data_IF_111396378440
#
_entry.id   IF_111396378440
#
_cell.length_a   1.000
_cell.length_b   1.000
_cell.length_c   1.000
_cell.angle_alpha   90.00
_cell.angle_beta   90.00
_cell.angle_gamma   90.00
#
_symmetry.space_group_name_H-M   'P 1'
#
loop_
_entity.id
_entity.type
_entity.pdbx_description
1 polymer ?
#
# COMPACT_ATOMS: atom_id res chain seq x y z
N UNK A 1 -12.42 21.92 21.70
CA UNK A 1 -11.82 20.33 22.24
C UNK A 1 -10.87 20.09 21.20
N UNK A 2 -9.37 20.02 21.42
CA UNK A 2 -8.77 19.16 20.81
C UNK A 2 -9.39 18.41 20.29
N UNK A 3 -9.71 17.56 18.98
CA UNK A 3 -10.39 16.07 18.83
C UNK A 3 -8.64 15.31 18.64
N UNK A 4 -8.85 14.01 19.56
CA UNK A 4 -7.42 13.47 19.67
C UNK A 4 -8.03 11.71 18.38
N UNK A 5 -8.13 12.37 17.92
CA UNK A 5 -8.36 11.57 16.02
C UNK A 5 -9.76 11.81 15.52
N UNK A 6 -9.51 12.20 14.16
CA UNK A 6 -10.60 12.49 13.46
C UNK A 6 -10.61 10.69 12.33
N UNK A 7 -12.16 10.69 12.23
CA UNK A 7 -12.57 9.80 11.35
C UNK A 7 -13.86 9.84 10.28
N UNK A 8 -12.91 9.75 8.77
CA UNK A 8 -14.01 9.87 7.92
C UNK A 8 -14.23 9.14 7.29
N UNK A 9 -15.11 8.83 6.37
CA UNK A 9 -15.96 8.27 5.26
C UNK A 9 -15.32 8.80 3.81
N UNK A 10 -14.74 7.84 3.07
CA UNK A 10 -14.21 7.69 1.45
C UNK A 10 -14.93 7.49 0.84
N UNK A 11 -15.71 6.46 0.97
CA UNK A 11 -16.96 6.13 -0.66
C UNK A 11 -17.98 5.20 -0.19
N UNK A 12 -18.96 5.29 -0.65
CA UNK A 12 -20.02 4.23 -0.35
C UNK A 12 -19.93 3.03 -1.66
N UNK A 13 -19.35 3.39 -2.38
CA UNK A 13 -18.89 2.32 -3.20
C UNK A 13 -18.81 0.90 -3.55
N UNK A 14 -18.31 0.70 -1.88
CA UNK A 14 -17.44 -0.49 -1.50
C UNK A 14 -18.30 -0.97 -0.48
N UNK A 15 -18.88 -2.44 -0.37
CA UNK A 15 -19.16 -2.78 0.99
C UNK A 15 -18.45 -3.66 1.58
N UNK A 16 -18.18 -3.30 3.14
CA UNK A 16 -17.52 -4.00 4.11
C UNK A 16 -17.70 -5.17 3.70
N UNK A 17 -16.55 -5.99 3.51
CA UNK A 17 -16.21 -7.46 3.55
C UNK A 17 -16.24 -7.67 5.50
N UNK A 18 -17.48 -8.46 5.70
CA UNK A 18 -17.54 -9.36 6.52
C UNK A 18 -16.84 -10.19 7.29
N UNK A 19 -15.23 -9.86 7.22
CA UNK A 19 -14.30 -11.36 7.11
C UNK A 19 -13.21 -10.63 8.31
N UNK A 20 -13.97 -11.51 9.58
CA UNK A 20 -12.51 -11.95 10.11
C UNK A 20 -11.33 -12.46 9.85
N UNK A 21 -10.39 -12.36 10.10
CA UNK A 21 -9.56 -12.79 9.39
C UNK A 21 -8.71 -14.49 10.97
N UNK A 22 -8.02 -14.98 9.96
CA UNK A 22 -7.38 -15.37 11.14
C UNK A 22 -6.66 -15.03 12.37
N UNK A 23 -6.43 -14.88 13.46
CA UNK A 23 -5.50 -14.75 14.57
C UNK A 23 -4.73 -15.59 15.73
N UNK A 24 -3.42 -14.72 15.46
CA UNK A 24 -2.28 -15.84 16.18
C UNK A 24 -1.77 -15.20 17.42
N UNK A 25 -1.69 -15.61 18.32
CA UNK A 25 -0.72 -14.75 19.34
C UNK A 25 0.62 -14.28 18.66
N UNK A 26 1.17 -12.95 19.02
CA UNK A 26 2.38 -12.33 18.47
C UNK A 26 3.56 -12.75 18.95
N UNK A 27 3.65 -13.73 20.03
CA UNK A 27 5.00 -14.44 20.51
C UNK A 27 4.81 -15.64 19.73
N UNK A 28 3.66 -16.39 19.37
CA UNK A 28 3.68 -17.74 18.91
C UNK A 28 3.93 -17.40 17.83
N UNK A 29 3.49 -15.97 16.91
CA UNK A 29 3.80 -16.24 15.75
C UNK A 29 4.87 -15.53 15.25
N UNK A 30 6.04 -15.20 16.17
CA UNK A 30 7.89 -14.96 15.68
C UNK A 30 8.33 -16.79 16.55
N UNK A 31 8.03 -17.15 17.51
CA UNK A 31 8.16 -18.45 18.06
C UNK A 31 8.26 -19.51 17.07
N UNK A 32 6.81 -19.63 15.90
CA UNK A 32 6.96 -20.65 15.26
C UNK A 32 7.72 -20.33 13.72
N UNK A 33 7.58 -18.84 13.41
CA UNK A 33 8.83 -18.75 12.31
C UNK A 33 10.18 -18.81 12.30
N UNK A 34 10.72 -18.99 13.77
CA UNK A 34 12.06 -18.94 14.70
C UNK A 34 11.87 -20.00 15.30
N UNK A 35 12.07 -21.00 15.69
CA UNK A 35 12.25 -22.52 16.39
C UNK A 35 13.29 -21.85 17.99
N UNK A 36 14.29 -21.18 17.64
CA UNK A 36 15.05 -20.98 18.59
C UNK A 36 15.16 -19.21 19.04
N UNK A 37 14.29 -18.53 18.82
CA UNK A 37 13.75 -17.63 19.00
C UNK A 37 13.51 -17.02 20.87
N UNK A 38 14.39 -17.18 21.57
CA UNK A 38 14.42 -16.83 22.77
C UNK A 38 14.08 -15.55 22.67
N UNK A 39 13.09 -15.29 23.87
CA UNK A 39 12.57 -14.04 23.99
C UNK A 39 13.26 -13.22 25.72
N UNK A 40 13.89 -12.14 25.61
CA UNK A 40 14.27 -11.94 27.23
C UNK A 40 13.01 -10.72 27.34
N UNK A 41 12.77 -9.75 27.04
CA UNK A 41 11.29 -9.03 26.64
C UNK A 41 10.79 -8.81 25.76
N UNK A 42 9.56 -8.32 25.85
CA UNK A 42 8.72 -7.71 24.65
C UNK A 42 7.65 -6.99 25.00
N UNK A 43 7.18 -5.55 23.95
CA UNK A 43 6.29 -4.68 24.19
C UNK A 43 5.91 -3.96 23.21
N UNK A 44 4.40 -4.26 23.41
CA UNK A 44 3.38 -3.46 22.15
C UNK A 44 2.57 -2.07 23.06
N UNK A 45 2.62 -1.12 22.13
CA UNK A 45 1.71 -0.27 22.34
C UNK A 45 0.91 0.09 21.24
N UNK A 46 -0.66 0.47 21.52
CA UNK A 46 -1.25 1.24 20.92
C UNK A 46 -2.65 2.02 22.28
N UNK A 47 -1.77 2.86 22.58
CA UNK A 47 -2.86 3.81 24.02
C UNK A 47 -3.15 2.91 25.06
N UNK A 48 -3.46 3.58 25.85
CA UNK A 48 -3.20 3.58 27.58
C UNK A 48 -4.03 3.20 28.40
N UNK A 49 -5.25 2.70 28.31
CA UNK A 49 -6.70 2.79 29.08
C UNK A 49 -7.48 1.20 28.45
N UNK A 50 -7.01 0.38 28.51
CA UNK A 50 -7.87 -0.96 28.63
C UNK A 50 -6.93 -2.01 29.63
N UNK A 51 -7.01 -2.63 30.14
CA UNK A 51 -6.77 -3.86 31.00
C UNK A 51 -6.66 -5.33 30.21
N UNK A 52 -6.67 -5.14 28.65
CA UNK A 52 -7.22 -5.61 26.85
C UNK A 52 -6.29 -5.78 26.34
N UNK A 53 -5.14 -4.99 26.53
CA UNK A 53 -4.40 -5.01 25.07
C UNK A 53 -4.06 -6.34 24.18
N UNK A 54 -5.29 -6.30 23.55
CA UNK A 54 -5.02 -7.65 22.61
C UNK A 54 -3.15 -7.73 22.07
N UNK A 55 -2.54 -8.76 22.26
CA UNK A 55 -1.29 -9.50 21.81
C UNK A 55 -1.71 -10.07 20.05
N UNK A 56 -3.10 -10.28 19.97
CA UNK A 56 -3.63 -11.10 18.70
C UNK A 56 -3.13 -9.90 17.47
N UNK A 57 -2.32 -10.85 16.82
CA UNK A 57 -2.29 -10.35 14.98
C UNK A 57 -2.86 -10.87 14.06
N UNK A 58 -2.97 -10.88 13.09
CA UNK A 58 -3.52 -11.69 12.03
C UNK A 58 -2.16 -12.56 11.55
N UNK A 59 -2.71 -13.97 11.49
CA UNK A 59 -1.98 -14.94 10.80
C UNK A 59 -1.21 -14.76 9.83
N UNK A 60 -1.75 -14.52 8.68
CA UNK A 60 -1.56 -14.46 7.14
C UNK A 60 -1.14 -12.88 6.69
N UNK A 61 -0.38 -11.54 7.03
CA UNK A 61 -0.39 -10.64 6.49
C UNK A 61 0.32 -10.50 5.66
N UNK A 62 -0.38 -9.69 4.80
CA UNK A 62 -0.07 -9.11 3.15
C UNK A 62 1.48 -8.91 2.68
N UNK A 63 2.21 -8.77 4.26
CA UNK A 63 3.30 -8.39 3.60
C UNK A 63 4.19 -8.43 5.33
N UNK A 64 5.27 -8.39 5.63
CA UNK A 64 6.06 -8.57 6.45
C UNK A 64 6.61 -6.65 6.86
N UNK A 65 5.69 -5.88 6.39
CA UNK A 65 5.69 -4.26 6.91
C UNK A 65 4.18 -3.91 7.38
N UNK A 66 3.80 -3.89 8.78
CA UNK A 66 3.09 -4.12 9.37
C UNK A 66 1.90 -2.81 8.46
N UNK A 67 2.27 -1.23 9.07
CA UNK A 67 1.36 -0.53 8.07
C UNK A 67 1.51 -0.49 6.43
N UNK A 68 1.85 -1.21 5.90
CA UNK A 68 1.67 -1.74 3.96
C UNK A 68 0.67 -3.08 4.44
N UNK A 69 0.82 -3.58 5.02
CA UNK A 69 -0.13 -4.77 5.24
C UNK A 69 -1.38 -4.73 5.98
N UNK A 70 -1.56 -3.26 6.70
CA UNK A 70 -2.24 -2.56 7.32
C UNK A 70 -3.89 -2.17 6.29
N UNK A 71 -2.67 -1.19 5.41
CA UNK A 71 -3.68 -0.27 4.24
C UNK A 71 -4.25 -1.28 3.29
N UNK A 72 -3.22 -2.22 3.16
CA UNK A 72 -3.58 -3.72 1.88
C UNK A 72 -4.82 -4.27 2.18
N UNK A 73 -4.79 -4.85 3.42
CA UNK A 73 -6.49 -5.52 4.48
C UNK A 73 -7.19 -4.61 4.13
N UNK A 74 -7.53 -3.12 4.67
CA UNK A 74 -8.02 -2.11 4.27
C UNK A 74 -8.66 -1.58 2.74
N UNK A 75 -7.83 -2.02 1.93
CA UNK A 75 -8.15 -1.87 0.97
C UNK A 75 -8.51 -2.79 0.06
N UNK A 76 -8.22 -4.51 0.49
CA UNK A 76 -8.91 -5.60 -0.42
C UNK A 76 -9.98 -5.53 0.16
N UNK A 77 -10.11 -5.71 1.39
CA UNK A 77 -11.53 -6.40 1.95
C UNK A 77 -12.17 -5.17 2.27
N UNK A 78 -12.13 -4.07 1.98
CA UNK A 78 -13.04 -2.40 2.24
C UNK A 78 -13.21 -2.82 3.57
N UNK A 79 -12.27 -2.54 4.70
CA UNK A 79 -11.98 -2.89 5.80
C UNK A 79 -11.86 -1.09 6.75
N UNK A 80 -12.09 -0.85 8.10
CA UNK A 80 -12.17 0.70 8.31
C UNK A 80 -10.04 0.57 8.81
N UNK A 81 -9.60 1.49 7.86
CA UNK A 81 -8.16 1.58 8.75
C UNK A 81 -8.10 2.53 9.23
N UNK A 82 -7.57 2.14 10.06
CA UNK A 82 -6.66 2.98 11.59
C UNK A 82 -5.51 3.41 11.15
N UNK A 83 -4.96 4.22 11.12
CA UNK A 83 -3.34 5.41 11.26
C UNK A 83 -3.29 6.00 12.45
N UNK A 84 -1.91 6.35 12.40
CA UNK A 84 -1.38 7.23 13.72
C UNK A 84 -0.49 8.19 12.96
N UNK A 85 0.01 9.72 13.51
CA UNK A 85 1.25 9.85 12.61
C UNK A 85 2.93 9.17 13.20
N UNK A 86 2.57 8.13 14.20
CA UNK A 86 3.78 7.49 14.71
C UNK A 86 4.01 6.34 13.67
N UNK A 87 2.87 5.40 13.10
CA UNK A 87 2.96 4.79 11.94
C UNK A 87 3.39 5.13 10.77
N UNK A 88 3.50 6.57 10.11
CA UNK A 88 3.93 7.67 9.09
C UNK A 88 5.50 7.45 9.41
N UNK A 89 5.73 8.42 10.36
CA UNK A 89 6.67 8.81 11.12
C UNK A 89 7.89 7.60 11.43
N UNK A 90 7.65 6.74 11.73
CA UNK A 90 8.00 5.57 12.09
C UNK A 90 8.52 4.42 10.47
N UNK A 91 8.00 4.46 9.99
CA UNK A 91 7.96 4.13 8.24
C UNK A 91 8.90 5.22 7.85
N UNK A 92 8.59 6.34 8.05
CA UNK A 92 10.18 7.32 7.53
C UNK A 92 11.51 7.28 8.15
N UNK A 93 11.40 7.10 9.41
CA UNK A 93 12.52 6.99 10.46
C UNK A 93 13.03 5.98 9.73
N UNK A 94 12.80 4.73 9.59
CA UNK A 94 13.29 3.22 9.19
C UNK A 94 13.33 3.67 7.60
N UNK A 95 13.44 4.49 6.42
CA UNK A 95 13.41 4.66 5.24
C UNK A 95 15.07 5.76 5.65
N UNK A 96 14.59 6.85 6.34
CA UNK A 96 16.10 7.26 6.59
C UNK A 96 17.37 6.79 7.09
N UNK A 97 16.28 5.87 8.14
CA UNK A 97 17.68 4.93 9.03
C UNK A 97 18.75 3.93 7.64
N UNK A 98 17.52 3.16 6.85
CA UNK A 98 18.71 2.13 5.70
C UNK A 98 18.82 3.07 4.86
N UNK A 99 18.60 4.83 4.41
CA UNK A 99 19.47 5.38 3.65
C UNK A 99 21.18 5.39 3.99
N UNK A 100 20.80 5.76 5.10
CA UNK A 100 22.32 6.11 6.09
C UNK A 100 22.95 5.27 5.98
N UNK A 101 22.47 3.85 6.42
CA UNK A 101 22.99 2.37 6.76
C UNK A 101 23.81 1.82 4.92
N UNK A 102 22.78 2.08 3.78
CA UNK A 102 23.24 2.03 2.57
C UNK A 102 24.37 2.78 1.95
N UNK A 103 24.06 4.03 1.95
CA UNK A 103 25.58 5.09 1.63
C UNK A 103 26.66 5.44 2.69
N UNK A 104 26.94 4.63 3.62
CA UNK A 104 27.57 4.20 4.52
C UNK A 104 29.57 4.21 4.10
N UNK A 105 29.65 3.50 3.42
CA UNK A 105 31.08 3.33 2.58
C UNK A 105 31.33 4.89 1.47
N UNK A 106 30.28 4.42 0.60
CA UNK A 106 30.86 5.11 -0.93
C UNK A 106 29.47 5.72 -1.05
N UNK A 107 28.77 6.67 -2.46
CA UNK A 107 30.19 7.51 -2.95
C UNK A 107 30.84 6.95 -3.83
N UNK A 108 30.73 5.62 -4.35
CA UNK A 108 31.52 4.82 -5.05
C UNK A 108 30.68 3.83 -5.36
N UNK A 109 29.98 3.23 -6.80
CA UNK A 109 30.94 3.81 -7.84
C UNK A 109 29.84 3.31 -9.55
N UNK A 110 28.63 2.94 -9.03
CA UNK A 110 27.52 2.36 -9.77
C UNK A 110 26.01 2.66 -9.91
N UNK A 111 25.96 4.09 -10.86
CA UNK A 111 24.82 4.01 -11.51
C UNK A 111 24.98 3.06 -12.83
N UNK A 112 23.71 2.30 -13.79
CA UNK A 112 22.88 2.67 -14.79
C UNK A 112 21.82 1.32 -14.77
N UNK A 113 20.41 1.64 -15.86
CA UNK A 113 19.60 2.53 -16.34
C UNK A 113 18.48 1.84 -16.99
N UNK A 114 17.61 2.23 -17.46
CA UNK A 114 16.36 1.57 -18.44
C UNK A 114 15.71 0.31 -18.64
N UNK A 115 14.86 0.14 -19.16
CA UNK A 115 13.62 1.20 -20.02
C UNK A 115 12.16 0.46 -20.00
N UNK A 116 10.92 1.55 -20.09
CA UNK A 116 9.99 0.81 -21.22
C UNK A 116 9.11 0.94 -20.14
N UNK A 117 7.67 0.97 -20.14
CA UNK A 117 6.44 0.65 -21.41
C UNK A 117 5.04 1.24 -21.11
N UNK A 118 4.20 1.68 -22.37
CA UNK A 118 2.76 2.06 -21.84
C UNK A 118 2.14 0.89 -22.00
N UNK A 119 0.82 1.58 -21.30
CA UNK A 119 -0.43 0.66 -21.52
C UNK A 119 -1.73 1.43 -21.32
N UNK A 120 -2.77 0.76 -21.60
CA UNK A 120 -4.08 1.33 -21.71
C UNK A 120 -5.23 1.13 -20.88
N UNK A 121 -5.36 1.09 -19.43
CA UNK A 121 -6.40 0.80 -18.64
C UNK A 121 -7.36 2.04 -18.61
N UNK A 122 -8.58 1.13 -18.15
CA UNK A 122 -9.95 1.79 -17.95
C UNK A 122 -10.64 1.06 -16.77
N UNK A 123 -11.00 2.64 -15.63
CA UNK A 123 -11.42 2.61 -14.65
C UNK A 123 -13.35 2.00 -14.95
N UNK A 124 -13.43 0.45 -14.10
CA UNK A 124 -14.94 0.40 -14.34
C UNK A 124 -15.46 0.40 -13.19
N UNK A 125 -14.88 0.51 -11.85
CA UNK A 125 -15.82 0.71 -10.86
C UNK A 125 -16.84 1.27 -10.42
N UNK A 126 -17.13 2.08 -11.03
CA UNK A 126 -18.66 3.27 -11.11
C UNK A 126 -19.71 2.39 -11.91
N UNK A 127 -19.00 1.46 -12.87
CA UNK A 127 -19.80 0.41 -14.04
C UNK A 127 -20.29 -0.61 -13.80
N UNK A 128 -19.35 -1.43 -13.31
CA UNK A 128 -19.33 -3.10 -12.83
C UNK A 128 -19.21 -3.72 -11.62
N UNK A 129 -19.96 -4.29 -11.31
CA UNK A 129 -20.38 -5.09 -10.03
C UNK A 129 -20.08 -6.59 -9.94
N UNK A 130 -19.88 -7.08 -8.85
CA UNK A 130 -19.82 -8.58 -8.59
C UNK A 130 -20.68 -8.86 -7.75
N UNK A 131 -21.57 -10.10 -7.91
CA UNK A 131 -22.41 -10.53 -7.36
C UNK A 131 -22.83 -12.44 -7.60
N UNK A 132 -22.96 -13.46 -6.88
CA UNK A 132 -23.07 -14.97 -7.10
C UNK A 132 -21.93 -15.15 -8.21
N UNK A 133 -20.60 -14.52 -8.17
CA UNK A 133 -20.15 -15.10 -9.26
C UNK A 133 -20.02 -14.59 -10.50
N UNK A 134 -21.46 -13.80 -10.89
CA UNK A 134 -21.44 -13.05 -12.16
C UNK A 134 -21.19 -11.40 -11.98
N UNK A 135 -20.74 -10.84 -13.30
CA UNK A 135 -20.31 -9.60 -13.55
C UNK A 135 -21.29 -8.60 -14.13
N UNK A 136 -22.05 -7.42 -13.74
CA UNK A 136 -23.21 -7.15 -13.84
C UNK A 136 -23.03 -5.18 -13.72
N UNK A 137 -23.71 -4.64 -14.53
CA UNK A 137 -23.32 -3.60 -14.76
C UNK A 137 -23.75 -3.05 -16.39
N UNK A 138 -23.39 -1.62 -17.00
CA UNK A 138 -23.46 -1.05 -18.22
C UNK A 138 -22.36 -1.25 -18.98
N UNK A 139 -22.51 -2.87 -19.71
CA UNK A 139 -21.36 -2.89 -20.32
C UNK A 139 -21.43 -2.43 -21.85
N UNK A 140 -22.63 -1.85 -22.23
CA UNK A 140 -22.14 -0.85 -23.09
C UNK A 140 -21.42 0.29 -23.33
N UNK A 141 -21.65 0.91 -21.63
CA UNK A 141 -20.92 2.23 -21.02
C UNK A 141 -19.40 1.78 -21.66
N UNK A 142 -18.65 0.47 -20.80
CA UNK A 142 -17.60 -0.16 -20.85
C UNK A 142 -16.73 0.03 -22.53
N UNK A 143 -17.80 -0.85 -23.15
CA UNK A 143 -16.97 -0.86 -24.90
C UNK A 143 -16.74 0.23 -25.44
N UNK A 144 -17.77 1.21 -25.17
CA UNK A 144 -17.67 3.04 -25.95
C UNK A 144 -15.89 3.10 -24.98
N UNK A 145 -16.11 3.32 -24.06
CA UNK A 145 -14.59 3.45 -23.19
C UNK A 145 -13.68 3.05 -23.73
N UNK A 146 -13.62 1.48 -23.55
CA UNK A 146 -13.02 0.64 -24.20
C UNK A 146 -12.30 1.31 -26.06
N UNK A 147 -13.41 1.06 -26.39
CA UNK A 147 -13.27 1.72 -27.93
C UNK A 147 -12.64 3.45 -28.05
N UNK A 148 -12.68 3.77 -27.63
CA UNK A 148 -12.65 5.41 -27.60
C UNK A 148 -11.16 5.05 -26.88
N UNK A 149 -10.59 4.43 -25.96
CA UNK A 149 -9.50 4.63 -25.69
C UNK A 149 -8.14 3.96 -26.63
N UNK A 150 -8.62 2.83 -26.56
CA UNK A 150 -8.08 2.13 -28.23
C UNK A 150 -8.06 2.98 -29.28
N UNK A 151 -8.56 4.26 -29.48
CA UNK A 151 -8.59 5.13 -30.38
C UNK A 151 -7.46 5.73 -30.76
N UNK A 152 -7.66 6.32 -29.71
CA UNK A 152 -6.74 7.77 -29.04
C UNK A 152 -4.84 7.56 -29.08
N UNK A 153 -5.08 6.05 -29.29
CA UNK A 153 -3.63 5.31 -29.43
C UNK A 153 -3.05 5.16 -30.81
N UNK A 154 -3.56 5.40 -31.95
CA UNK A 154 -3.24 4.57 -33.69
C UNK A 154 -3.56 6.20 -33.99
N UNK A 155 -2.22 6.28 -34.77
CA UNK A 155 -1.91 7.29 -35.68
C UNK A 155 -2.88 7.39 -37.04
N UNK A 156 -3.53 6.45 -36.96
CA UNK A 156 -4.76 6.24 -38.58
C UNK A 156 -5.69 6.73 -38.08
N UNK A 157 -5.89 7.95 -39.11
CA UNK A 157 -7.40 8.91 -38.28
C UNK A 157 -8.92 7.50 -39.04
N UNK A 158 -9.84 8.27 -38.21
CA UNK A 158 -11.16 7.55 -38.57
C UNK A 158 -11.30 6.04 -38.61
N UNK A 159 -10.34 4.84 -38.32
CA UNK A 159 -10.08 3.62 -38.19
C UNK A 159 -11.71 3.28 -37.12
N UNK A 160 -11.72 4.40 -36.06
CA UNK A 160 -13.01 3.83 -35.33
C UNK A 160 -14.09 4.25 -36.03
N UNK A 161 -14.19 5.17 -37.29
CA UNK A 161 -15.71 5.45 -37.76
C UNK A 161 -15.71 4.26 -38.97
N UNK A 162 -14.69 4.31 -39.64
CA UNK A 162 -14.80 2.86 -40.30
C UNK A 162 -15.56 1.11 -39.99
N UNK A 163 -15.08 1.12 -38.83
CA UNK A 163 -15.76 -0.28 -37.58
C UNK A 163 -17.12 0.20 -37.24
N UNK A 164 -17.71 1.31 -37.51
CA UNK A 164 -18.89 1.53 -36.06
C UNK A 164 -19.83 1.73 -37.22
N UNK A 165 -21.21 0.95 -36.74
CA UNK A 165 -22.23 0.65 -37.89
C UNK A 165 -22.92 1.29 -37.69
N UNK A 166 -23.19 2.41 -38.69
CA UNK A 166 -23.58 3.68 -38.71
C UNK A 166 -25.19 3.68 -39.56
N UNK A 167 -25.43 1.87 -40.23
CA UNK A 167 -26.36 2.59 -41.57
C UNK A 167 -27.80 2.36 -41.26
N UNK A 168 -28.64 2.54 -42.05
CA UNK A 168 -30.05 2.87 -41.35
C UNK A 168 -30.76 1.59 -40.55
N UNK A 169 -30.48 0.33 -41.00
CA UNK A 169 -30.75 -0.91 -40.36
C UNK A 169 -29.69 -1.08 -39.19
N UNK A 170 -28.86 -0.26 -38.29
CA UNK A 170 -28.44 -0.81 -37.40
C UNK A 170 -29.24 -0.64 -35.90
N UNK A 171 -28.77 -1.40 -35.06
CA UNK A 171 -29.48 -1.29 -33.85
C UNK A 171 -28.36 -1.02 -33.17
N UNK A 172 -28.48 -1.18 -31.25
CA UNK A 172 -27.88 -0.47 -30.32
C UNK A 172 -26.59 -2.04 -30.19
N UNK A 173 -27.54 -3.02 -30.56
CA UNK A 173 -26.68 -4.53 -30.63
C UNK A 173 -25.69 -4.66 -31.34
N UNK A 174 -26.00 -4.14 -33.22
CA UNK A 174 -25.04 -4.05 -33.82
C UNK A 174 -23.80 -2.95 -33.71
N UNK A 175 -24.30 -1.59 -33.22
CA UNK A 175 -23.04 -0.60 -32.97
C UNK A 175 -22.08 -1.10 -31.58
N UNK A 176 -22.79 -1.93 -31.18
CA UNK A 176 -22.05 -2.65 -30.06
C UNK A 176 -20.76 -3.43 -30.52
N UNK A 177 -21.52 -4.65 -30.86
CA UNK A 177 -20.75 -5.81 -31.90
C UNK A 177 -19.53 -4.88 -32.75
N UNK A 178 -20.11 -3.90 -33.37
CA UNK A 178 -19.13 -3.41 -34.39
C UNK A 178 -17.73 -2.86 -33.46
N UNK A 179 -17.90 -2.77 -32.57
CA UNK A 179 -16.99 -1.66 -31.41
C UNK A 179 -15.92 -3.01 -30.50
N UNK A 180 -16.92 -4.16 -30.57
CA UNK A 180 -16.31 -5.31 -30.35
C UNK A 180 -15.05 -5.86 -31.26
N UNK A 181 -15.66 -5.59 -32.29
CA UNK A 181 -14.83 -6.01 -33.68
C UNK A 181 -13.52 -5.02 -33.70
N UNK A 182 -13.51 -3.94 -33.78
CA UNK A 182 -12.55 -2.44 -33.51
C UNK A 182 -11.59 -3.26 -32.66
N UNK A 183 -12.09 -3.44 -31.54
CA UNK A 183 -11.27 -3.95 -30.75
C UNK A 183 -10.53 -5.14 -30.54
N UNK A 184 -11.36 -6.09 -31.23
CA UNK A 184 -10.76 -7.40 -31.89
C UNK A 184 -8.94 -7.09 -32.82
N UNK A 185 -9.60 -6.15 -33.45
CA UNK A 185 -8.76 -6.00 -34.68
C UNK A 185 -7.43 -5.09 -34.22
N UNK A 186 -7.27 -4.45 -32.85
CA UNK A 186 -6.62 -3.70 -32.63
C UNK A 186 -5.90 -5.13 -31.23
N UNK A 187 -6.09 -5.98 -30.74
CA UNK A 187 -6.00 -6.68 -29.91
C UNK A 187 -4.54 -7.73 -30.18
N UNK A 188 -4.02 -7.48 -31.24
CA UNK A 188 -2.66 -8.06 -31.08
C UNK A 188 -1.61 -6.70 -30.83
N UNK A 189 -2.16 -5.33 -30.30
CA UNK A 189 -0.83 -4.55 -29.74
C UNK A 189 -1.66 -4.02 -28.70
N UNK A 190 -2.70 -4.07 -27.86
CA UNK A 190 -3.23 -3.82 -26.73
C UNK A 190 -3.90 -4.78 -25.89
N UNK A 191 -3.65 -5.00 -24.68
CA UNK A 191 -4.07 -5.57 -23.84
C UNK A 191 -5.10 -5.41 -23.16
N UNK A 192 -6.43 -5.42 -23.62
CA UNK A 192 -7.73 -4.86 -22.56
C UNK A 192 -7.91 -5.49 -21.08
N UNK A 193 -8.31 -4.86 -20.18
CA UNK A 193 -8.33 -5.19 -19.22
C UNK A 193 -9.01 -4.54 -18.16
N UNK A 194 -9.83 -4.99 -17.23
CA UNK A 194 -11.20 -4.56 -16.55
C UNK A 194 -10.72 -5.00 -14.76
N UNK A 195 -10.82 -3.87 -14.24
CA UNK A 195 -10.55 -4.15 -12.53
C UNK A 195 -11.55 -4.15 -11.60
N UNK A 196 -11.97 -4.79 -11.10
CA UNK A 196 -13.18 -4.95 -9.94
C UNK A 196 -12.78 -4.42 -8.63
N UNK A 197 -13.83 -3.72 -7.77
CA UNK A 197 -13.84 -2.99 -7.12
C UNK A 197 -12.51 -3.43 -5.81
N UNK A 198 -11.84 -2.31 -5.26
CA UNK A 198 -10.60 -2.34 -3.84
C UNK A 198 -10.84 -0.79 -3.62
N UNK A 199 -11.07 -0.52 -2.14
CA UNK A 199 -11.04 0.59 -2.23
C UNK A 199 -11.40 0.63 -0.39
N UNK A 200 -10.78 1.94 0.05
CA UNK A 200 -11.07 1.74 1.98
C UNK A 200 -12.33 2.84 1.98
N UNK A 201 -13.42 2.13 2.92
CA UNK A 201 -14.63 2.83 2.65
C UNK A 201 -14.61 3.84 3.72
N UNK A 202 -13.69 3.70 4.98
CA UNK A 202 -13.68 4.41 6.23
C UNK A 202 -11.92 4.89 6.73
N UNK A 203 -11.42 5.98 7.03
CA UNK A 203 -9.91 5.68 7.76
C UNK A 203 -10.69 6.90 8.93
N UNK A 204 -9.88 6.05 10.08
CA UNK A 204 -9.13 7.26 11.32
C UNK A 204 -7.99 7.23 11.10
N UNK A 205 -7.92 8.62 11.41
CA UNK A 205 -6.29 9.46 11.63
C UNK A 205 -6.60 9.54 13.02
N UNK A 206 -5.51 8.92 14.05
CA UNK A 206 -5.69 9.02 15.23
C UNK A 206 -4.23 10.48 15.68
N UNK A 207 -4.41 10.74 16.67
CA UNK A 207 -4.09 11.80 17.14
C UNK A 207 -4.00 13.52 16.67
N UNK A 208 -3.55 14.43 17.06
CA UNK A 208 -4.44 15.73 16.67
C UNK A 208 -3.87 16.14 15.33
N UNK A 209 -4.37 17.58 15.02
CA UNK A 209 -3.84 18.05 13.61
C UNK A 209 -2.91 18.45 14.27
N UNK A 210 -2.33 18.89 14.99
CA UNK A 210 -1.33 19.65 15.45
C UNK A 210 0.15 18.22 14.72
N UNK A 211 -0.27 17.22 15.65
CA UNK A 211 0.50 15.97 15.21
C UNK A 211 0.80 15.59 13.97
N UNK A 212 -0.13 15.77 12.82
CA UNK A 212 -0.41 15.40 11.61
C UNK A 212 0.55 16.52 10.80
N UNK A 213 0.28 18.35 11.72
CA UNK A 213 1.03 18.91 11.08
C UNK A 213 3.15 19.12 11.61
N UNK A 214 2.77 18.70 12.49
CA UNK A 214 4.58 18.27 13.02
C UNK A 214 5.07 17.19 12.35
N UNK A 215 4.08 16.45 12.32
CA UNK A 215 4.60 14.98 10.71
C UNK A 215 5.08 15.54 9.72
N UNK A 216 4.52 16.75 8.86
CA UNK A 216 4.86 17.16 7.56
C UNK A 216 6.29 18.11 8.03
N UNK A 217 6.09 18.84 9.14
CA UNK A 217 7.29 19.66 9.47
C UNK A 217 8.42 19.07 9.46
N UNK A 218 8.60 17.78 10.29
CA UNK A 218 9.71 16.78 10.11
C UNK A 218 9.90 16.10 9.10
N UNK A 219 9.27 15.90 8.18
CA UNK A 219 9.93 15.55 6.35
C UNK A 219 10.42 16.73 5.88
N UNK A 220 9.29 17.80 5.98
CA UNK A 220 10.04 18.89 5.15
C UNK A 220 11.45 19.15 5.91
N UNK A 221 11.98 19.16 7.45
CA UNK A 221 13.20 18.85 7.70
C UNK A 221 14.28 18.08 7.37
N UNK A 222 13.90 16.96 6.79
CA UNK A 222 14.19 15.52 6.02
C UNK A 222 15.23 16.31 4.94
N UNK A 223 14.52 16.70 4.17
CA UNK A 223 14.72 17.76 2.95
C UNK A 223 16.22 18.76 3.40
N UNK A 224 16.17 19.55 4.33
CA UNK A 224 17.16 19.95 4.44
C UNK A 224 18.14 19.55 5.12
N UNK A 225 18.68 18.31 5.26
CA UNK A 225 19.77 17.11 5.93
C UNK A 225 21.21 17.53 5.14
N UNK A 226 20.84 17.51 3.68
CA UNK A 226 22.15 17.40 2.33
C UNK A 226 21.68 15.96 2.31
N UNK A 227 20.86 14.85 2.80
CA UNK A 227 20.96 13.67 2.40
C UNK A 227 20.17 12.82 0.92
N UNK A 228 20.29 14.12 0.18
CA UNK A 228 20.04 13.65 -1.35
C UNK A 228 18.45 12.57 -1.64
N UNK A 229 17.82 12.73 -0.45
CA UNK A 229 16.34 11.83 -0.38
C UNK A 229 15.61 12.09 -1.21
N UNK A 230 15.62 13.37 -1.92
CA UNK A 230 14.25 14.09 -3.15
C UNK A 230 13.60 13.09 -3.96
N UNK A 231 14.19 11.98 -4.08
CA UNK A 231 13.77 11.10 -5.30
C UNK A 231 12.62 10.04 -4.57
N UNK A 232 12.62 10.50 -3.42
CA UNK A 232 11.36 9.70 -2.52
C UNK A 232 10.76 10.77 -1.63
N UNK A 233 11.47 12.48 -0.65
CA UNK A 233 10.53 12.84 -0.36
C UNK A 233 9.58 13.54 -1.18
N UNK A 234 9.62 13.99 -2.20
CA UNK A 234 9.10 14.26 -2.82
C UNK A 234 7.71 13.39 -3.58
N UNK A 235 7.83 12.65 -3.55
CA UNK A 235 6.95 11.79 -3.32
C UNK A 235 6.16 10.68 -2.19
N UNK A 236 6.61 11.52 -1.13
CA UNK A 236 5.97 11.35 0.01
C UNK A 236 5.17 12.47 0.70
N UNK A 237 5.92 13.63 0.78
CA UNK A 237 5.00 15.32 1.05
C UNK A 237 3.94 15.08 0.52
N UNK A 238 3.01 15.05 -0.40
CA UNK A 238 1.88 15.29 -1.22
C UNK A 238 0.86 13.96 -0.70
N UNK A 239 1.45 13.18 -0.06
CA UNK A 239 0.72 11.64 0.56
C UNK A 239 0.88 12.33 2.03
N UNK A 240 1.66 13.06 2.79
CA UNK A 240 0.73 13.16 3.96
C UNK A 240 0.16 14.13 4.17
N UNK A 241 0.05 15.07 2.74
CA UNK A 241 -0.47 16.64 2.90
C UNK A 241 -1.95 15.94 2.46
N UNK A 242 -2.45 14.73 1.59
CA UNK A 242 -3.40 14.27 1.74
C UNK A 242 -4.06 13.59 2.97
N UNK A 243 -3.29 13.21 3.80
CA UNK A 243 -3.47 12.93 5.17
C UNK A 243 -4.11 13.38 6.01
N UNK A 244 -3.22 15.34 6.22
CA UNK A 244 -3.64 15.91 6.44
C UNK A 244 -4.96 16.70 6.07
N UNK A 245 -5.55 16.71 4.80
CA UNK A 245 -6.30 17.29 3.94
C UNK A 245 -8.17 16.35 4.83
N UNK A 246 -7.42 14.94 4.83
CA UNK A 246 -8.26 13.73 5.01
C UNK A 246 -8.72 14.19 6.73
N UNK A 247 -7.83 14.39 7.31
CA UNK A 247 -8.30 15.12 8.89
C UNK A 247 -8.77 16.15 9.21
N UNK A 248 -9.04 16.84 8.29
CA UNK A 248 -9.82 18.24 8.17
C UNK A 248 -11.18 18.15 7.72
N UNK A 249 -11.08 17.04 6.97
CA UNK A 249 -12.89 16.85 6.24
C UNK A 249 -12.12 16.93 4.66
N UNK A 250 -11.55 17.09 4.28
CA UNK A 250 -11.22 17.26 2.73
C UNK A 250 -11.43 16.13 2.06
N UNK A 251 -12.01 15.06 2.48
CA UNK A 251 -11.38 13.94 1.91
C UNK A 251 -11.39 13.65 -0.25
N UNK A 252 -10.72 13.40 -0.60
CA UNK A 252 -9.96 13.03 -2.44
C UNK A 252 -10.15 11.40 -2.02
N UNK A 253 -11.65 11.28 -2.75
CA UNK A 253 -11.76 9.98 -2.84
C UNK A 253 -10.56 9.02 -4.14
N UNK A 254 -10.28 10.06 -4.93
CA UNK A 254 -9.52 9.27 -6.41
C UNK A 254 -7.87 8.94 -4.98
N UNK A 255 -7.71 10.13 -4.33
CA UNK A 255 -6.39 9.28 -3.85
C UNK A 255 -6.25 8.37 -3.05
N UNK A 256 -7.37 8.13 -2.14
CA UNK A 256 -7.50 6.61 -1.19
C UNK A 256 -7.87 5.78 -2.06
N UNK A 257 -8.60 5.67 -3.83
CA UNK A 257 -8.70 5.09 -4.52
C UNK A 257 -7.57 4.26 -5.11
N UNK A 258 -6.32 5.08 -5.14
CA UNK A 258 -5.19 5.23 -5.70
C UNK A 258 -3.82 4.47 -4.59
N UNK A 259 -4.46 3.49 -3.37
CA UNK A 259 -3.22 3.21 -2.49
C UNK A 259 -2.48 1.58 -3.60
N UNK A 260 -3.02 1.44 -4.43
CA UNK A 260 -2.73 0.66 -5.17
C UNK A 260 -3.87 0.18 -6.87
N UNK A 261 -2.92 0.37 -7.88
CA UNK A 261 -3.35 -0.18 -8.70
C UNK A 261 -2.05 -1.59 -9.12
N UNK A 262 -2.87 -2.67 -9.16
CA UNK A 262 -2.21 -3.67 -9.68
C UNK A 262 -1.50 -3.98 -11.67
N UNK A 263 -0.59 -3.76 -11.41
CA UNK A 263 0.15 -3.77 -12.72
C UNK A 263 0.40 -5.31 -13.29
N UNK A 264 -0.16 -5.63 -14.26
CA UNK A 264 -0.04 -7.66 -14.10
C UNK A 264 0.94 -7.35 -15.51
N UNK A 265 1.44 -8.36 -15.69
CA UNK A 265 2.15 -8.45 -16.81
C UNK A 265 2.15 -8.28 -18.07
N UNK A 266 3.58 -7.27 -18.46
CA UNK A 266 3.48 -7.28 -19.62
C UNK A 266 4.55 -8.74 -20.71
N UNK A 267 4.51 -9.56 -21.59
CA UNK A 267 5.36 -10.43 -22.29
C UNK A 267 6.78 -10.59 -21.77
N UNK A 268 7.08 -9.38 -21.39
CA UNK A 268 8.81 -8.78 -21.48
C UNK A 268 9.41 -8.62 -19.83
N UNK A 269 8.26 -8.22 -18.91
CA UNK A 269 8.18 -8.12 -17.20
C UNK A 269 7.81 -9.73 -16.42
N UNK A 270 8.77 -10.03 -15.46
CA UNK A 270 8.76 -11.16 -14.92
C UNK A 270 7.68 -11.02 -13.61
N UNK A 271 7.34 -10.35 -12.79
CA UNK A 271 6.58 -9.88 -11.88
C UNK A 271 5.62 -8.94 -11.53
N UNK A 272 4.40 -9.33 -11.09
CA UNK A 272 3.12 -8.21 -10.40
C UNK A 272 3.87 -6.91 -9.37
N UNK A 273 3.08 -6.09 -10.19
CA UNK A 273 3.72 -4.69 -9.12
C UNK A 273 2.75 -4.05 -8.81
N UNK A 274 2.65 -3.11 -7.50
CA UNK A 274 1.96 -2.48 -7.16
C UNK A 274 1.93 -1.05 -7.29
N UNK A 275 1.35 -0.37 -8.16
CA UNK A 275 1.75 1.20 -8.36
C UNK A 275 0.67 1.89 -7.61
N UNK A 276 0.97 2.75 -7.03
CA UNK A 276 0.07 3.87 -5.96
C UNK A 276 0.66 4.45 -4.94
N UNK A 277 0.32 5.33 -4.05
CA UNK A 277 0.61 5.99 -3.57
C UNK A 277 0.98 5.45 -1.86
N UNK A 278 0.69 4.16 -1.88
CA UNK A 278 1.89 2.85 -0.85
C UNK A 278 2.85 2.87 -0.91
N UNK A 279 3.72 2.90 -2.44
CA UNK A 279 4.80 3.16 -2.64
C UNK A 279 5.84 4.15 -2.18
N UNK A 280 4.88 5.31 -1.81
CA UNK A 280 5.61 6.58 -1.56
C UNK A 280 5.75 6.70 -0.04
N UNK A 281 5.32 5.57 0.40
CA UNK A 281 5.59 5.63 2.00
C UNK A 281 6.90 4.78 1.72
N UNK A 282 7.90 4.46 0.90
CA UNK A 282 9.23 3.57 0.85
C UNK A 282 10.52 4.32 -0.11
N UNK A 283 11.08 4.44 0.80
CA UNK A 283 12.86 5.12 -0.21
C UNK A 283 13.27 3.99 -0.95
N UNK A 284 12.94 2.08 -0.50
CA UNK A 284 14.10 1.31 -0.74
C UNK A 284 12.93 -0.13 -0.73
N UNK A 285 13.44 -0.57 -1.39
CA UNK A 285 12.90 -2.26 -1.71
C UNK A 285 13.62 -3.46 -0.49
N UNK A 286 13.54 -4.27 -0.62
CA UNK A 286 14.02 -5.24 0.20
C UNK A 286 15.60 -5.83 -0.55
N UNK A 287 15.47 -5.18 -1.65
CA UNK A 287 16.80 -5.76 -1.92
C UNK A 287 17.87 -4.40 -2.13
N UNK A 288 17.31 -3.49 -1.31
CA UNK A 288 17.99 -2.27 -1.18
C UNK A 288 17.94 -1.27 -2.33
N UNK A 289 17.29 -1.96 -3.61
CA UNK A 289 16.70 -0.67 -4.86
C UNK A 289 15.94 0.75 -4.18
N UNK A 290 16.59 1.40 -4.99
CA UNK A 290 16.07 3.04 -4.61
C UNK A 290 14.70 2.59 -5.53
N UNK A 291 13.57 3.15 -4.81
CA UNK A 291 11.96 3.45 -5.54
C UNK A 291 11.78 4.77 -5.86
N UNK A 292 12.16 5.14 -7.08
CA UNK A 292 12.22 6.34 -7.72
C UNK A 292 10.59 6.67 -8.61
N UNK A 293 9.83 5.90 -9.04
CA UNK A 293 8.49 5.80 -9.32
C UNK A 293 7.50 5.19 -8.00
N UNK A 294 6.13 5.67 -8.23
CA UNK A 294 5.31 4.86 -7.57
C UNK A 294 4.65 3.63 -7.61
N UNK A 295 5.76 2.32 -7.65
CA UNK A 295 5.91 1.30 -8.27
C UNK A 295 6.54 0.39 -7.27
N UNK A 296 5.99 -1.07 -7.09
CA UNK A 296 7.03 -1.69 -5.87
C UNK A 296 6.09 -3.28 -6.29
N UNK A 297 7.22 -4.18 -6.14
CA UNK A 297 7.11 -5.73 -6.58
C UNK A 297 6.23 -6.13 -4.90
N UNK A 298 5.28 -6.55 -4.66
CA UNK A 298 4.93 -7.13 -3.38
C UNK A 298 6.36 -7.72 -2.38
N UNK A 299 6.48 -8.88 -3.26
CA UNK A 299 7.71 -9.58 -2.28
C UNK A 299 9.00 -8.54 -2.17
N UNK A 300 9.05 -7.71 -2.75
CA UNK A 300 9.95 -6.34 -2.33
C UNK A 300 9.98 -5.36 -1.55
N UNK A 301 8.27 -5.62 -0.71
CA UNK A 301 8.35 -4.88 0.61
C UNK A 301 9.22 -5.21 1.69
N UNK A 302 10.34 -4.24 2.04
CA UNK A 302 11.38 -4.37 2.89
C UNK A 302 10.45 -4.47 3.97
N UNK A 303 11.34 -5.08 5.22
CA UNK A 303 10.76 -5.73 6.54
C UNK A 303 10.39 -4.06 7.31
N UNK A 304 8.89 -4.24 8.07
CA UNK A 304 8.64 -3.16 9.02
C UNK A 304 9.37 -3.07 10.04
N UNK A 305 10.37 -4.15 10.33
CA UNK A 305 11.14 -4.13 11.45
C UNK A 305 12.90 -4.09 11.07
N UNK A 306 13.27 -3.37 11.99
CA UNK A 306 14.61 -3.31 12.18
C UNK A 306 15.47 -3.86 12.96
N UNK A 307 16.81 -4.40 12.88
CA UNK A 307 17.47 -5.04 14.43
C UNK A 307 19.00 -4.20 14.31
N UNK A 308 19.09 -4.37 15.81
CA UNK A 308 20.48 -3.96 16.27
C UNK A 308 20.93 -4.82 17.07
N UNK A 309 22.26 -5.58 16.68
CA UNK A 309 22.42 -6.27 17.41
C UNK A 309 23.63 -6.17 18.15
N UNK A 310 23.52 -5.98 19.47
CA UNK A 310 24.72 -5.71 20.76
C UNK A 310 25.35 -7.01 21.65
N UNK A 311 26.08 -6.71 22.88
CA UNK A 311 26.39 -7.80 22.90
C UNK A 311 26.30 -6.93 24.80
N UNK A 312 26.20 -8.16 25.57
CA UNK A 312 25.97 -8.00 27.02
C UNK A 312 27.13 -8.62 27.72
N UNK A 313 27.45 -8.48 28.84
CA UNK A 313 28.94 -9.13 29.25
C UNK A 313 28.55 -9.00 30.87
N UNK A 314 28.50 -9.32 31.90
CA UNK A 314 28.34 -9.88 33.18
C UNK A 314 29.59 -9.44 33.82
N UNK A 315 30.53 -8.46 34.41
CA UNK A 315 31.74 -8.29 35.11
C UNK A 315 32.25 -9.10 36.29
N UNK A 316 33.17 -9.89 36.03
CA UNK A 316 33.79 -10.75 36.96
C UNK A 316 33.07 -12.38 36.33
N UNK A 317 32.29 -12.43 35.63
CA UNK A 317 31.90 -13.47 35.21
C UNK A 317 32.16 -13.98 33.48
N UNK A 318 31.98 -15.65 33.37
CA UNK A 318 32.23 -16.08 31.85
C UNK A 318 30.99 -15.87 31.16
N UNK A 319 29.87 -15.31 31.47
CA UNK A 319 28.67 -15.13 30.89
C UNK A 319 28.74 -14.01 29.30
N UNK A 320 28.61 -14.59 28.69
CA UNK A 320 28.59 -13.38 27.31
C UNK A 320 27.11 -13.81 26.62
N UNK A 321 26.33 -12.98 26.45
CA UNK A 321 25.32 -13.19 25.58
C UNK A 321 25.56 -12.08 24.11
N UNK A 322 25.04 -12.57 23.34
CA UNK A 322 25.30 -11.68 21.90
C UNK A 322 23.65 -11.64 21.29
N UNK A 323 22.95 -10.14 21.83
CA UNK A 323 21.10 -10.22 22.11
C UNK A 323 21.21 -9.33 20.90
N UNK A 324 20.06 -9.21 19.82
CA UNK A 324 19.58 -8.42 18.98
C UNK A 324 18.22 -7.74 19.42
N UNK A 325 18.09 -6.71 19.40
CA UNK A 325 16.99 -5.65 19.62
C UNK A 325 16.23 -5.38 18.43
N UNK A 326 14.99 -5.75 18.47
CA UNK A 326 14.20 -5.61 17.26
C UNK A 326 13.24 -4.50 17.47
N UNK A 327 13.25 -3.82 16.48
CA UNK A 327 11.85 -2.34 16.87
C UNK A 327 11.54 -2.55 15.43
N UNK A 328 10.01 -1.91 15.28
CA UNK A 328 9.22 -1.55 14.20
C UNK A 328 7.63 -2.23 14.62
N UNK A 329 7.08 -2.42 13.47
CA UNK A 329 5.95 -3.36 12.55
C UNK A 329 6.02 -4.70 13.01
N UNK A 330 5.36 -5.44 14.19
CA UNK A 330 5.35 -6.41 14.57
C UNK A 330 4.58 -7.07 13.83
N UNK A 331 3.14 -6.51 13.53
CA UNK A 331 2.06 -6.82 12.38
C UNK A 331 0.75 -6.09 12.38
N UNK A 332 -0.21 -6.73 12.08
CA UNK A 332 -1.26 -6.15 11.76
C UNK A 332 -2.69 -6.71 12.79
N UNK A 333 -3.28 -6.09 13.63
CA UNK A 333 -4.35 -6.47 14.14
C UNK A 333 -5.84 -5.73 13.74
N UNK A 334 -6.77 -6.31 13.71
CA UNK A 334 -8.39 -6.18 13.14
C UNK A 334 -9.16 -6.63 14.08
N UNK A 335 -9.33 -5.26 14.87
CA UNK A 335 -10.53 -4.93 16.09
C UNK A 335 -11.85 -4.98 15.58
N UNK A 336 -12.70 -5.31 16.52
CA UNK A 336 -13.91 -5.01 16.02
C UNK A 336 -14.80 -4.02 16.88
N UNK A 337 -15.50 -2.50 16.04
CA UNK A 337 -15.49 -1.71 17.01
C UNK A 337 -16.81 -1.14 16.10
N UNK A 338 -17.87 -0.65 16.67
CA UNK A 338 -18.84 -0.08 16.59
C UNK A 338 -20.04 -1.21 15.18
N UNK A 339 -19.50 -2.53 15.28
CA UNK A 339 -19.83 -3.32 14.58
C UNK A 339 -18.86 -3.54 12.91
N UNK A 340 -18.06 -2.26 13.11
CA UNK A 340 -17.35 -2.72 11.87
C UNK A 340 -15.95 -3.72 12.21
N UNK A 341 -15.49 -3.99 11.07
CA UNK A 341 -13.42 -4.23 10.82
C UNK A 341 -12.75 -3.11 10.83
N UNK A 342 -11.91 -3.13 11.89
CA UNK A 342 -11.01 -1.48 11.89
C UNK A 342 -9.62 -2.41 11.86
N UNK A 343 -9.16 -2.07 10.77
CA UNK A 343 -7.70 -2.65 10.55
C UNK A 343 -6.66 -1.63 11.16
N UNK A 344 -5.45 -1.97 11.97
CA UNK A 344 -4.60 -1.28 12.27
C UNK A 344 -3.23 -1.96 12.19
N UNK A 345 -2.34 -1.40 11.92
CA UNK A 345 -0.67 -1.69 12.34
C UNK A 345 -0.24 -2.16 13.98
N UNK A 346 0.66 -2.64 14.15
CA UNK A 346 1.22 -2.91 15.50
C UNK A 346 2.46 -2.58 15.54
N UNK A 347 2.68 -1.25 16.60
CA UNK A 347 4.05 -0.95 16.99
C UNK A 347 4.71 -1.25 17.73
N UNK A 348 6.39 -2.06 18.37
CA UNK A 348 6.51 -2.57 19.03
C UNK A 348 7.77 -3.19 19.03
N UNK A 349 8.66 -3.84 20.10
CA UNK A 349 9.95 -4.10 20.49
C UNK A 349 9.80 -5.00 20.98
N UNK A 350 11.54 -5.51 20.65
CA UNK A 350 11.56 -6.80 21.30
C UNK A 350 13.22 -7.10 21.59
N UNK A 351 13.63 -8.46 22.62
CA UNK A 351 15.09 -8.17 22.80
C UNK A 351 15.21 -10.09 22.60
N UNK A 352 15.93 -10.68 21.99
CA UNK A 352 15.95 -12.16 21.70
C UNK A 352 17.43 -12.64 21.85
N UNK A 353 18.13 -13.50 21.85
CA UNK A 353 19.25 -14.30 21.69
C UNK A 353 19.56 -13.99 20.33
N UNK A 354 20.41 -13.83 19.31
CA UNK A 354 20.98 -13.74 18.55
C UNK A 354 21.14 -15.42 18.09
N UNK A 355 21.14 -16.06 16.74
CA UNK A 355 20.96 -17.05 15.71
C UNK A 355 22.28 -17.10 15.47
#
# INVERSE_FOLDING_TARGET
>A
MLTSRSTQKITDKVVPKDELLEHVDIKAYYEQNNRNLKFHTFSLNYTKNSDLNSTKIISLPTTSHGLISAIIHAYTLHQHLRISPDDIWLTVAQGVSKHIWFNSESFRHFFVDHEGKKKIEIDARDILNYKNKVIYGDWLQIIEQLSNAADRQVEILDLKQLFECDFSTSTKASITASKIILLDSKKAYFRYRLRGGCGIPKVTLEGTLTDWLHLQEKVKKLCNLGLNLDFWLSRLEPVITQFIDTYKGNVDENFWNMVISQIPLSTFETTDGWSGWISSLLPYTKQICKITNNLIVPNNVPSGLVNVPFEFKLEGEKLHFALNCSAGFLGVRQDIIDNEYVVSPVIGWYIVDQN
#
